data_IF_255831872927
#
_entry.id   IF_255831872927
#
_cell.length_a   1.000
_cell.length_b   1.000
_cell.length_c   1.000
_cell.angle_alpha   90.00
_cell.angle_beta   90.00
_cell.angle_gamma   90.00
#
_symmetry.space_group_name_H-M   'P 1'
#
loop_
_entity.id
_entity.type
_entity.pdbx_description
1 polymer ?
#
# COMPACT_ATOMS: atom_id res chain seq x y z
N UNK A 1 56.89 22.39 60.03
CA UNK A 1 55.88 21.11 59.74
C UNK A 1 55.31 21.81 58.65
N UNK A 2 55.38 21.04 57.41
CA UNK A 2 54.65 21.82 56.17
C UNK A 2 53.51 20.56 55.75
N UNK A 3 52.88 20.08 55.44
CA UNK A 3 52.08 19.49 55.08
C UNK A 3 51.13 20.14 53.77
N UNK A 4 51.14 19.65 52.45
CA UNK A 4 50.62 20.37 51.58
C UNK A 4 49.70 19.37 50.98
N UNK A 5 48.49 19.36 51.05
CA UNK A 5 47.75 18.48 51.42
C UNK A 5 47.04 18.41 49.65
N UNK A 6 47.52 17.40 48.76
CA UNK A 6 47.05 17.13 47.29
C UNK A 6 45.32 16.65 46.97
N UNK A 7 44.64 17.70 46.70
CA UNK A 7 42.75 17.10 46.72
C UNK A 7 42.09 17.93 45.49
N UNK A 8 42.73 17.95 44.31
CA UNK A 8 42.08 18.66 43.63
C UNK A 8 41.70 18.33 42.19
N UNK A 9 42.21 16.57 41.72
CA UNK A 9 42.22 16.60 40.16
C UNK A 9 41.33 15.31 39.91
N UNK A 10 40.55 14.45 40.74
CA UNK A 10 39.50 13.60 41.12
C UNK A 10 38.09 14.10 40.54
N UNK A 11 37.76 15.37 41.12
CA UNK A 11 36.19 15.98 40.87
C UNK A 11 35.61 16.35 39.51
N UNK A 12 36.81 17.00 39.06
CA UNK A 12 36.84 17.62 37.93
C UNK A 12 36.17 16.50 36.62
N UNK A 13 36.95 15.89 36.73
CA UNK A 13 37.10 14.28 35.86
C UNK A 13 35.94 13.78 35.52
N UNK A 14 35.05 13.23 36.87
CA UNK A 14 33.69 12.74 36.79
C UNK A 14 32.60 13.27 36.80
N UNK A 15 32.34 14.90 37.12
CA UNK A 15 31.50 15.79 36.15
C UNK A 15 31.53 15.71 34.36
N UNK A 16 32.63 15.85 33.82
CA UNK A 16 32.95 16.16 32.75
C UNK A 16 32.48 14.71 31.70
N UNK A 17 32.96 13.20 32.33
CA UNK A 17 32.69 12.49 31.69
C UNK A 17 30.79 12.07 32.21
N UNK A 18 30.49 12.57 33.00
CA UNK A 18 28.56 12.50 33.03
C UNK A 18 28.22 12.72 32.40
N UNK A 19 28.29 14.34 32.06
CA UNK A 19 27.78 15.10 31.24
C UNK A 19 27.78 14.75 29.79
N UNK A 20 29.40 14.09 29.25
CA UNK A 20 29.32 13.69 27.71
C UNK A 20 28.40 12.61 27.68
N UNK A 21 28.10 11.70 28.26
CA UNK A 21 27.43 10.46 28.85
C UNK A 21 26.22 11.07 28.59
N UNK A 22 25.67 11.85 29.08
CA UNK A 22 24.32 12.91 29.29
C UNK A 22 23.72 13.12 28.20
N UNK A 23 24.67 13.78 26.83
CA UNK A 23 24.76 14.58 26.03
C UNK A 23 24.92 13.56 25.18
N UNK A 24 25.71 12.36 25.07
CA UNK A 24 25.54 11.45 23.93
C UNK A 24 24.23 10.63 23.94
N UNK A 25 23.66 10.38 25.08
CA UNK A 25 22.20 9.90 25.68
C UNK A 25 21.35 10.77 24.51
N UNK A 26 21.27 11.89 25.30
CA UNK A 26 20.08 12.66 24.37
C UNK A 26 20.39 12.79 22.86
N UNK A 27 21.69 12.73 22.07
CA UNK A 27 21.53 12.84 20.97
C UNK A 27 20.84 11.04 20.47
N UNK A 28 21.68 10.54 20.80
CA UNK A 28 21.16 9.24 20.20
C UNK A 28 19.62 8.73 20.61
N UNK A 29 19.04 9.58 21.64
CA UNK A 29 17.22 9.24 21.61
C UNK A 29 16.72 9.97 20.74
N UNK A 30 17.51 11.59 20.14
CA UNK A 30 16.90 12.45 19.66
C UNK A 30 17.37 11.43 17.91
N UNK A 31 17.95 10.99 17.41
CA UNK A 31 18.46 10.20 16.33
C UNK A 31 17.23 9.37 16.11
N UNK A 32 17.05 8.23 17.39
CA UNK A 32 16.08 7.24 17.21
C UNK A 32 14.31 7.73 16.88
N UNK A 33 14.05 8.82 17.38
CA UNK A 33 12.98 9.53 17.26
C UNK A 33 13.18 10.21 15.86
N UNK A 34 14.24 10.59 15.35
CA UNK A 34 13.84 11.01 14.28
C UNK A 34 13.56 10.24 13.20
N UNK A 35 14.68 9.09 13.00
CA UNK A 35 14.48 7.85 12.40
C UNK A 35 12.93 7.35 12.25
N UNK A 36 12.46 7.09 13.13
CA UNK A 36 10.89 6.36 13.50
C UNK A 36 9.78 7.46 13.01
N UNK A 37 10.09 8.62 12.68
CA UNK A 37 9.02 9.51 11.92
C UNK A 37 9.07 9.54 10.54
N UNK A 38 10.05 9.03 9.90
CA UNK A 38 10.34 8.55 8.46
C UNK A 38 9.73 7.66 8.16
N UNK A 39 9.59 6.42 9.36
CA UNK A 39 8.92 5.19 8.35
C UNK A 39 7.80 5.45 7.95
N UNK A 40 7.30 6.11 8.76
CA UNK A 40 5.43 6.04 8.33
C UNK A 40 4.34 5.87 7.34
N UNK A 41 4.83 6.13 6.26
CA UNK A 41 4.67 6.44 5.08
C UNK A 41 4.84 5.51 3.92
N UNK A 42 3.63 4.27 3.85
CA UNK A 42 3.43 3.13 2.90
C UNK A 42 2.48 3.11 2.69
N UNK A 43 1.28 3.64 1.94
CA UNK A 43 0.39 3.75 1.80
C UNK A 43 0.08 3.02 0.07
N UNK A 44 0.34 1.85 -0.56
CA UNK A 44 -0.33 1.89 -1.60
C UNK A 44 -1.74 1.23 -1.48
N UNK A 45 -2.11 2.58 -2.42
CA UNK A 45 -3.86 2.67 -2.37
C UNK A 45 -3.98 1.78 -3.39
N UNK A 46 -5.08 0.68 -2.91
CA UNK A 46 -6.10 0.30 -3.96
C UNK A 46 -6.81 1.30 -4.69
N UNK A 47 -6.85 0.91 -6.19
CA UNK A 47 -7.63 1.78 -6.72
C UNK A 47 -9.17 1.42 -6.51
N UNK A 48 -10.06 2.61 -6.34
CA UNK A 48 -11.22 2.75 -6.03
C UNK A 48 -11.67 2.57 -7.39
N UNK A 49 -13.02 1.11 -7.21
CA UNK A 49 -13.66 0.44 -8.51
C UNK A 49 -15.03 0.61 -8.07
N UNK A 50 -16.08 0.36 -8.63
CA UNK A 50 -17.11 -0.02 -8.47
C UNK A 50 -17.66 -1.40 -9.24
N UNK A 51 -18.49 -2.22 -9.00
CA UNK A 51 -18.85 -3.54 -9.55
C UNK A 51 -20.34 -3.82 -9.12
N UNK A 52 -21.07 -3.57 -10.31
CA UNK A 52 -22.08 -4.25 -10.64
C UNK A 52 -22.23 -5.62 -11.25
N UNK A 53 -23.61 -6.14 -10.34
CA UNK A 53 -23.73 -7.40 -10.67
C UNK A 53 -25.30 -7.68 -11.12
N UNK A 54 -25.33 -8.42 -12.30
CA UNK A 54 -27.01 -8.63 -12.89
C UNK A 54 -27.19 -10.14 -13.31
N UNK A 55 -28.55 -10.37 -14.02
CA UNK A 55 -28.58 -10.89 -14.88
C UNK A 55 -29.00 -11.21 -16.44
N UNK A 56 -28.46 -11.59 -17.47
CA UNK A 56 -29.01 -11.00 -18.66
C UNK A 56 -30.35 -11.75 -18.72
N UNK A 57 -31.34 -11.18 -20.00
CA UNK A 57 -32.18 -11.93 -20.46
C UNK A 57 -32.58 -13.72 -20.36
N UNK A 58 -31.40 -13.95 -20.70
CA UNK A 58 -31.25 -16.12 -20.72
C UNK A 58 -31.53 -16.24 -19.20
N UNK A 59 -31.23 -15.18 -17.86
CA UNK A 59 -31.42 -15.62 -16.95
C UNK A 59 -29.14 -16.34 -16.32
N UNK A 60 -28.77 -15.77 -17.02
CA UNK A 60 -27.24 -15.90 -16.71
C UNK A 60 -26.52 -14.85 -15.99
N UNK A 61 -26.03 -14.87 -15.09
CA UNK A 61 -25.40 -14.01 -13.98
C UNK A 61 -24.27 -13.07 -15.01
N UNK A 62 -23.78 -12.09 -14.57
CA UNK A 62 -22.70 -10.73 -15.32
C UNK A 62 -22.44 -9.69 -14.01
N UNK A 63 -21.34 -9.40 -14.89
CA UNK A 63 -20.50 -8.76 -13.48
C UNK A 63 -20.08 -7.28 -15.03
N UNK A 64 -20.21 -6.15 -14.37
CA UNK A 64 -19.80 -4.82 -14.88
C UNK A 64 -18.69 -4.12 -13.74
N UNK A 65 -17.85 -3.69 -14.08
CA UNK A 65 -16.82 -3.16 -13.29
C UNK A 65 -16.61 -1.55 -13.75
N UNK A 66 -16.85 -0.60 -12.55
CA UNK A 66 -16.50 0.49 -13.20
C UNK A 66 -15.56 1.20 -12.59
N UNK A 67 -14.27 2.12 -13.22
CA UNK A 67 -13.50 3.05 -12.68
C UNK A 67 -13.56 3.97 -12.27
N UNK A 68 -13.98 4.10 -10.77
CA UNK A 68 -14.19 5.61 -10.25
C UNK A 68 -13.08 6.30 -10.66
N UNK A 69 -11.55 6.10 -10.44
CA UNK A 69 -10.21 6.61 -10.47
C UNK A 69 -9.83 7.51 -11.92
N UNK A 70 -9.09 8.91 -11.40
CA UNK A 70 -9.15 9.46 -12.70
C UNK A 70 -7.55 8.63 -13.45
N UNK A 71 -7.01 7.57 -12.84
CA UNK A 71 -6.13 6.88 -14.04
C UNK A 71 -6.80 5.45 -14.53
N UNK A 72 -5.98 4.93 -15.86
CA UNK A 72 -6.12 3.86 -16.58
C UNK A 72 -5.47 2.65 -15.28
N UNK A 73 -6.37 1.21 -15.10
CA UNK A 73 -6.62 0.26 -14.16
C UNK A 73 -5.98 -0.99 -15.52
N UNK A 74 -5.42 -1.59 -14.89
CA UNK A 74 -5.05 -3.43 -15.38
C UNK A 74 -6.10 -3.43 -14.42
N UNK A 75 -7.13 -4.88 -15.20
CA UNK A 75 -8.20 -5.36 -14.43
C UNK A 75 -8.36 -6.72 -14.82
N UNK A 76 -8.98 -7.40 -14.29
CA UNK A 76 -9.37 -9.22 -14.33
C UNK A 76 -10.71 -9.34 -13.76
N UNK A 77 -11.65 -10.19 -14.75
CA UNK A 77 -12.89 -10.59 -14.21
C UNK A 77 -12.59 -12.39 -14.49
N UNK A 78 -12.44 -12.59 -13.28
CA UNK A 78 -12.26 -14.64 -13.16
C UNK A 78 -14.09 -14.62 -12.91
N UNK A 79 -14.40 -15.83 -13.62
CA UNK A 79 -15.43 -17.09 -13.63
C UNK A 79 -15.33 -17.63 -14.67
N UNK A 80 -16.17 -18.95 -14.15
CA UNK A 80 -15.97 -19.96 -14.96
C UNK A 80 -14.95 -20.65 -15.46
N UNK A 81 -13.75 -20.57 -14.13
CA UNK A 81 -12.22 -21.06 -14.35
C UNK A 81 -11.72 -20.39 -15.75
N UNK A 82 -11.99 -19.32 -16.03
CA UNK A 82 -10.98 -18.60 -16.53
C UNK A 82 -11.31 -16.73 -16.33
N UNK A 83 -9.87 -16.54 -16.77
CA UNK A 83 -9.58 -15.10 -16.22
C UNK A 83 -9.52 -14.64 -17.32
N UNK A 84 -10.73 -12.84 -17.59
CA UNK A 84 -10.34 -11.99 -18.68
C UNK A 84 -10.02 -11.01 -18.51
N UNK A 85 -8.84 -10.44 -19.11
CA UNK A 85 -7.93 -9.09 -18.93
C UNK A 85 -8.18 -8.34 -19.66
N UNK A 86 -8.41 -7.30 -19.20
CA UNK A 86 -8.71 -5.90 -19.71
C UNK A 86 -8.09 -4.29 -19.14
N UNK A 87 -7.78 -3.36 -20.14
CA UNK A 87 -7.56 -1.97 -19.46
C UNK A 87 -8.53 -1.33 -19.29
N UNK A 88 -9.09 -0.53 -18.56
CA UNK A 88 -10.14 0.38 -17.76
C UNK A 88 -10.25 1.25 -18.19
N UNK A 89 -10.64 2.24 -18.70
CA UNK A 89 -10.45 3.44 -18.91
C UNK A 89 -10.58 4.54 -17.62
N UNK A 90 -9.77 5.46 -17.19
CA UNK A 90 -10.17 6.86 -16.25
C UNK A 90 -12.03 6.73 -16.52
N UNK A 91 -12.52 6.85 -14.98
CA UNK A 91 -13.75 7.40 -14.90
C UNK A 91 -14.86 6.43 -15.97
N UNK A 92 -14.79 5.50 -16.36
CA UNK A 92 -15.06 4.68 -17.30
C UNK A 92 -15.71 3.23 -16.94
N UNK A 93 -16.18 2.98 -17.57
CA UNK A 93 -16.95 1.29 -17.31
C UNK A 93 -16.29 0.02 -18.03
N UNK A 94 -16.38 -1.03 -18.12
CA UNK A 94 -15.99 -1.97 -18.60
C UNK A 94 -17.78 -2.48 -19.06
N UNK A 95 -17.04 -3.45 -20.21
CA UNK A 95 -18.90 -4.23 -20.91
C UNK A 95 -18.68 -5.34 -19.61
N UNK A 96 -20.50 -5.58 -20.26
CA UNK A 96 -20.71 -6.84 -18.82
C UNK A 96 -20.28 -7.91 -19.60
N UNK A 97 -19.66 -9.03 -18.10
CA UNK A 97 -18.92 -10.25 -18.16
C UNK A 97 -19.73 -10.96 -17.66
N UNK A 98 -20.51 -12.02 -18.79
CA UNK A 98 -21.24 -12.83 -18.18
C UNK A 98 -20.66 -14.36 -18.11
N UNK A 99 -21.48 -15.23 -17.14
CA UNK A 99 -21.03 -16.82 -17.01
C UNK A 99 -21.60 -17.57 -17.96
N UNK A 100 -21.35 -18.49 -17.90
CA UNK A 100 -21.51 -19.73 -19.07
C UNK A 100 -22.33 -20.63 -18.77
N UNK A 101 -22.51 -20.97 -17.36
CA UNK A 101 -23.68 -21.95 -16.51
C UNK A 101 -24.47 -20.58 -16.05
N UNK A 102 -26.46 -20.92 -15.96
CA UNK A 102 -26.87 -20.34 -14.55
C UNK A 102 -26.53 -20.86 -13.71
N UNK A 103 -25.87 -21.79 -12.62
CA UNK A 103 -25.49 -22.38 -11.63
C UNK A 103 -24.81 -21.07 -11.01
N UNK A 104 -23.89 -20.46 -11.62
CA UNK A 104 -23.04 -19.30 -10.81
C UNK A 104 -24.11 -17.99 -10.42
N UNK A 105 -22.87 -17.47 -9.58
CA UNK A 105 -23.70 -15.97 -8.62
C UNK A 105 -23.23 -15.16 -8.81
N UNK A 106 -23.59 -14.33 -8.21
CA UNK A 106 -22.79 -12.80 -7.96
C UNK A 106 -21.14 -13.08 -7.53
N UNK A 107 -21.05 -14.29 -6.31
CA UNK A 107 -20.14 -14.16 -5.44
C UNK A 107 -19.16 -15.43 -6.28
N UNK A 108 -19.76 -16.12 -7.71
CA UNK A 108 -18.94 -16.37 -8.56
C UNK A 108 -17.80 -15.89 -9.08
N UNK A 109 -18.18 -14.47 -9.06
CA UNK A 109 -17.03 -13.45 -9.97
C UNK A 109 -15.36 -13.31 -9.00
N UNK A 110 -14.52 -13.69 -9.32
CA UNK A 110 -13.68 -12.23 -8.65
C UNK A 110 -13.02 -11.73 -9.24
N UNK A 111 -13.24 -10.36 -9.41
CA UNK A 111 -12.68 -8.93 -9.55
C UNK A 111 -11.40 -8.34 -9.15
N UNK A 112 -10.67 -8.17 -9.66
CA UNK A 112 -9.31 -7.26 -9.56
C UNK A 112 -8.95 -6.08 -10.24
N UNK A 113 -8.48 -5.03 -9.62
CA UNK A 113 -8.35 -3.87 -10.70
C UNK A 113 -6.85 -3.10 -9.60
N UNK A 114 -5.61 -2.83 -10.65
CA UNK A 114 -4.85 -2.13 -10.05
C UNK A 114 -4.26 -1.35 -10.95
N UNK A 115 -3.21 0.35 -10.44
CA UNK A 115 -3.10 1.22 -11.21
C UNK A 115 -2.22 0.44 -12.47
N UNK A 116 -2.18 0.79 -14.21
CA UNK A 116 -1.54 0.09 -15.25
C UNK A 116 -0.36 0.39 -15.17
N UNK A 117 -0.04 1.10 -14.47
CA UNK A 117 1.65 1.90 -14.49
C UNK A 117 2.67 0.71 -13.83
N UNK A 118 1.71 0.25 -12.62
CA UNK A 118 2.59 -1.14 -12.59
C UNK A 118 2.62 -2.78 -12.62
N UNK A 119 1.61 -2.49 -13.84
CA UNK A 119 1.15 -3.71 -14.59
C UNK A 119 1.14 -3.41 -16.43
N UNK A 120 2.62 -3.34 -16.42
CA UNK A 120 2.84 -2.83 -18.10
C UNK A 120 2.80 -4.14 -18.89
N UNK A 121 2.64 -5.54 -18.78
CA UNK A 121 2.11 -6.66 -19.35
C UNK A 121 0.28 -6.41 -19.64
N UNK A 122 -0.28 -5.44 -19.27
CA UNK A 122 -1.57 -5.47 -19.65
C UNK A 122 -2.28 -4.33 -21.13
N UNK A 123 -0.57 -3.26 -21.04
CA UNK A 123 -0.57 -2.80 -22.36
C UNK A 123 -1.30 -3.39 -23.41
N UNK A 124 -0.85 -4.40 -23.42
CA UNK A 124 -1.36 -5.61 -24.42
C UNK A 124 -2.85 -5.66 -24.75
N UNK A 125 -3.70 -5.16 -23.45
CA UNK A 125 -5.03 -4.98 -23.42
C UNK A 125 -5.61 -4.05 -23.75
N UNK A 126 -5.01 -2.78 -24.20
CA UNK A 126 -5.26 -1.93 -24.47
C UNK A 126 -6.50 -1.36 -25.32
N UNK A 127 -7.59 -1.76 -25.80
CA UNK A 127 -8.48 -1.69 -27.60
C UNK A 127 -8.08 -0.02 -27.80
#
# INVERSE_FOLDING_TARGET
>A
MAAKQATSAKGKRIKTTRMKNLFYAIKQKSAIALVALITTFHASAIPRIDTEYGYNADGFVRVKVTNETTRELACYVAIDGRSIKFVLPPRGASRWYRATDKRFTAKSFSVWCDYLEFHPAYQRYKR
#
